data_IF_307386342064
#
_entry.id   IF_307386342064
#
_cell.length_a   1.000
_cell.length_b   1.000
_cell.length_c   1.000
_cell.angle_alpha   90.00
_cell.angle_beta   90.00
_cell.angle_gamma   90.00
#
_symmetry.space_group_name_H-M   'P 1'
#
loop_
_entity.id
_entity.type
_entity.pdbx_description
1 polymer ?
#
# COMPACT_ATOMS: atom_id res chain seq x y z
N UNK A 1 12.67 -20.54 -10.28
CA UNK A 1 11.56 -19.40 -10.34
C UNK A 1 11.96 -18.90 -8.74
N UNK A 2 13.35 -17.84 -8.74
CA UNK A 2 12.68 -17.32 -7.11
C UNK A 2 11.73 -15.55 -7.00
N UNK A 3 10.80 -16.26 -6.78
CA UNK A 3 10.34 -14.64 -6.77
C UNK A 3 9.75 -14.59 -5.61
N UNK A 4 10.43 -12.85 -4.64
CA UNK A 4 10.19 -12.69 -3.42
C UNK A 4 9.09 -11.73 -3.61
N UNK A 5 7.76 -11.88 -2.93
CA UNK A 5 6.53 -10.57 -3.10
C UNK A 5 6.79 -10.14 -1.45
N UNK A 6 6.53 -9.18 -1.22
CA UNK A 6 6.45 -8.12 -0.38
C UNK A 6 5.06 -7.63 -0.44
N UNK A 7 4.09 -7.68 0.46
CA UNK A 7 2.74 -6.89 0.77
C UNK A 7 3.40 -5.62 1.21
N UNK A 8 2.74 -4.25 0.72
CA UNK A 8 3.13 -2.70 1.20
C UNK A 8 2.09 -2.83 2.01
N UNK A 9 0.81 -3.58 2.36
CA UNK A 9 -0.37 -2.85 2.82
C UNK A 9 -1.31 -2.63 1.38
N UNK A 10 -2.91 -2.04 2.08
CA UNK A 10 -3.86 -1.62 1.41
C UNK A 10 -3.83 -0.50 0.70
N UNK A 11 -4.27 -0.02 -0.80
CA UNK A 11 -3.98 0.67 -2.11
C UNK A 11 -4.68 1.74 -1.47
N UNK A 12 -5.80 1.64 -0.66
CA UNK A 12 -6.14 2.57 -0.38
C UNK A 12 -6.89 3.03 1.66
N UNK A 13 -6.70 3.76 1.67
CA UNK A 13 -6.55 4.65 3.43
C UNK A 13 -8.47 3.66 3.69
N UNK A 14 -8.68 3.34 4.67
CA UNK A 14 -9.86 2.88 5.52
C UNK A 14 -11.34 4.05 5.01
N UNK A 15 -11.27 5.10 5.67
CA UNK A 15 -12.36 6.15 5.46
C UNK A 15 -12.77 5.91 3.96
N UNK A 16 -11.64 6.09 3.10
CA UNK A 16 -11.77 5.97 1.47
C UNK A 16 -12.58 4.72 1.04
N UNK A 17 -12.49 3.56 1.30
CA UNK A 17 -12.71 2.23 1.17
C UNK A 17 -14.36 2.58 1.04
N UNK A 18 -15.34 2.87 2.37
CA UNK A 18 -15.98 3.31 2.91
C UNK A 18 -16.90 4.14 2.13
N UNK A 19 -16.25 5.16 1.86
CA UNK A 19 -16.71 6.18 0.93
C UNK A 19 -17.25 5.80 -0.24
N UNK A 20 -16.11 5.29 -1.01
CA UNK A 20 -16.90 4.16 -2.09
C UNK A 20 -17.68 2.94 -2.32
N UNK A 21 -17.67 2.51 -0.70
CA UNK A 21 -18.91 1.07 -0.90
C UNK A 21 -20.08 2.02 -0.45
N UNK A 22 -20.24 3.34 -0.03
CA UNK A 22 -21.53 4.02 0.10
C UNK A 22 -22.23 4.54 -0.87
N UNK A 23 -21.36 4.60 -2.19
CA UNK A 23 -21.69 5.46 -2.95
C UNK A 23 -22.75 4.33 -4.09
N UNK A 24 -22.52 2.94 -4.25
CA UNK A 24 -23.83 2.01 -4.81
C UNK A 24 -24.96 2.14 -3.96
N UNK A 25 -25.19 2.39 -2.71
CA UNK A 25 -26.17 2.36 -1.34
C UNK A 25 -26.87 3.36 -1.90
N UNK A 26 -26.64 4.83 -1.75
CA UNK A 26 -26.82 5.90 -2.01
C UNK A 26 -27.63 5.58 -3.00
N UNK A 27 -26.89 5.16 -4.46
CA UNK A 27 -27.78 5.18 -5.74
C UNK A 27 -28.85 5.21 -5.67
N UNK A 28 -28.51 3.57 -5.05
CA UNK A 28 -29.84 2.64 -4.64
C UNK A 28 -31.23 3.25 -4.29
N UNK A 29 -31.16 3.82 -2.78
CA UNK A 29 -32.17 4.84 -2.24
C UNK A 29 -32.53 5.89 -3.39
N UNK A 30 -32.00 6.67 -4.10
CA UNK A 30 -32.13 7.87 -4.76
C UNK A 30 -32.90 6.97 -6.18
N UNK A 31 -32.97 5.93 -6.47
CA UNK A 31 -33.24 5.29 -7.81
C UNK A 31 -34.79 5.03 -7.33
N UNK A 32 -35.08 4.58 -5.90
CA UNK A 32 -36.40 4.31 -5.51
C UNK A 32 -37.30 5.35 -4.81
N UNK A 33 -36.79 6.74 -4.67
CA UNK A 33 -37.11 7.75 -4.57
C UNK A 33 -37.90 8.05 -5.68
N UNK A 34 -37.38 8.43 -6.84
CA UNK A 34 -37.35 8.92 -8.27
C UNK A 34 -37.62 8.06 -9.40
N UNK A 35 -39.18 7.58 -9.35
CA UNK A 35 -39.48 6.56 -10.26
C UNK A 35 -38.50 5.67 -11.40
N UNK A 36 -38.09 4.88 -10.28
CA UNK A 36 -37.01 3.84 -10.51
C UNK A 36 -36.66 3.64 -12.43
N UNK A 37 -36.02 4.17 -12.71
CA UNK A 37 -35.80 3.95 -14.30
C UNK A 37 -34.75 2.48 -13.75
N UNK A 38 -34.83 1.35 -15.26
CA UNK A 38 -34.05 0.25 -14.61
C UNK A 38 -32.94 0.35 -15.41
N UNK A 39 -32.39 1.61 -15.57
CA UNK A 39 -30.78 1.84 -15.74
C UNK A 39 -30.20 2.59 -14.90
N UNK A 40 -31.35 2.76 -13.55
CA UNK A 40 -30.19 3.28 -12.34
C UNK A 40 -30.01 2.54 -11.05
N UNK A 41 -30.99 1.06 -11.20
CA UNK A 41 -30.63 0.12 -10.80
C UNK A 41 -29.46 -0.82 -11.00
N UNK A 42 -29.44 -1.13 -12.63
CA UNK A 42 -28.18 -1.85 -13.83
C UNK A 42 -27.39 -0.70 -12.68
N UNK A 43 -27.16 0.17 -13.26
CA UNK A 43 -25.54 1.11 -12.98
C UNK A 43 -25.30 0.97 -11.00
N UNK A 44 -26.36 0.61 -10.33
CA UNK A 44 -25.78 0.03 -8.76
C UNK A 44 -25.67 -1.44 -8.69
N UNK A 45 -26.13 -1.78 -9.49
CA UNK A 45 -25.75 -3.35 -9.09
C UNK A 45 -23.98 -3.41 -10.19
N UNK A 46 -23.70 -2.59 -11.26
CA UNK A 46 -22.60 -2.50 -12.27
C UNK A 46 -21.42 -2.08 -10.90
N UNK A 47 -21.74 -0.79 -10.01
CA UNK A 47 -20.65 -0.33 -9.23
C UNK A 47 -20.92 -1.05 -7.80
N UNK A 48 -21.71 -1.91 -7.57
CA UNK A 48 -21.38 -2.45 -6.15
C UNK A 48 -20.84 -3.80 -6.61
N UNK A 49 -20.40 -4.62 -7.80
CA UNK A 49 -19.59 -5.15 -8.12
C UNK A 49 -18.00 -4.70 -8.25
N UNK A 50 -18.17 -3.66 -7.92
CA UNK A 50 -16.10 -2.44 -8.08
C UNK A 50 -15.91 -2.90 -6.60
N UNK A 51 -16.53 -2.67 -5.56
CA UNK A 51 -16.64 -2.68 -3.99
C UNK A 51 -15.93 -3.29 -3.72
N UNK A 52 -15.73 -4.99 -3.83
CA UNK A 52 -14.81 -6.00 -3.49
C UNK A 52 -13.40 -5.45 -3.66
N UNK A 53 -13.09 -5.30 -5.81
CA UNK A 53 -12.22 -5.04 -6.06
C UNK A 53 -11.32 -4.33 -5.21
N UNK A 54 -11.65 -2.45 -4.74
CA UNK A 54 -11.38 -1.79 -4.03
C UNK A 54 -10.95 -2.15 -2.47
N UNK A 55 -12.24 -3.05 -2.05
CA UNK A 55 -11.87 -3.60 -0.72
C UNK A 55 -10.75 -4.60 -0.31
N UNK A 56 -10.37 -5.07 -1.17
CA UNK A 56 -9.36 -6.33 -1.58
C UNK A 56 -7.70 -5.74 -2.45
N UNK A 57 -7.76 -4.90 -2.93
CA UNK A 57 -6.94 -4.05 -3.06
C UNK A 57 -5.35 -4.29 -2.83
N UNK A 58 -4.71 -4.21 -2.88
CA UNK A 58 -3.24 -4.41 -1.95
C UNK A 58 -1.97 -3.97 -2.53
N UNK A 59 -1.29 -3.35 -2.54
CA UNK A 59 -0.22 -2.78 -2.77
C UNK A 59 0.70 -3.65 -3.05
N UNK A 60 1.70 -4.23 -3.84
CA UNK A 60 2.85 -5.41 -3.85
C UNK A 60 3.97 -4.99 -4.64
N UNK A 61 5.01 -5.24 -4.08
CA UNK A 61 6.30 -5.39 -4.47
C UNK A 61 6.54 -6.68 -4.95
N UNK A 62 6.85 -7.11 -5.73
CA UNK A 62 7.66 -8.71 -6.32
C UNK A 62 8.83 -8.39 -6.82
N UNK A 63 9.51 -8.95 -6.94
CA UNK A 63 11.46 -8.92 -6.92
C UNK A 63 11.45 -10.32 -7.77
N UNK A 64 11.70 -10.64 -8.95
CA UNK A 64 12.55 -11.79 -9.29
C UNK A 64 13.98 -11.53 -9.60
N UNK A 65 14.26 -12.07 -9.02
CA UNK A 65 16.00 -12.32 -8.62
C UNK A 65 16.85 -13.08 -9.75
N UNK A 66 15.45 -13.74 -10.88
CA UNK A 66 16.73 -14.75 -12.08
C UNK A 66 16.21 -13.78 -13.14
N UNK A 67 15.01 -13.79 -13.56
CA UNK A 67 15.01 -11.94 -14.54
C UNK A 67 15.50 -10.83 -13.93
N UNK A 68 15.76 -10.69 -13.13
CA UNK A 68 16.43 -9.23 -12.99
C UNK A 68 15.27 -8.32 -12.64
N UNK A 69 13.93 -8.18 -12.44
CA UNK A 69 13.06 -7.31 -12.68
C UNK A 69 12.15 -6.94 -11.21
N UNK A 70 11.58 -5.89 -11.00
CA UNK A 70 10.86 -5.21 -9.61
C UNK A 70 9.76 -5.04 -10.63
N UNK A 71 8.59 -5.81 -10.06
CA UNK A 71 6.96 -5.08 -10.19
C UNK A 71 7.07 -4.14 -9.23
N UNK A 72 6.08 -3.36 -9.22
CA UNK A 72 5.86 -2.26 -7.97
C UNK A 72 4.12 -1.72 -8.28
N UNK A 73 3.31 -2.49 -7.93
CA UNK A 73 1.84 -2.03 -7.93
C UNK A 73 1.08 -2.56 -6.84
N UNK A 74 -0.10 -2.30 -8.03
CA UNK A 74 -1.47 -3.22 -6.95
C UNK A 74 -1.79 -4.37 -7.35
N UNK A 75 -2.38 -5.66 -6.47
CA UNK A 75 -2.84 -6.70 -7.02
C UNK A 75 -4.63 -6.11 -6.55
N UNK A 76 -5.56 -6.60 -7.51
CA UNK A 76 -6.65 -6.59 -7.47
C UNK A 76 -7.24 -7.93 -7.64
N UNK A 77 -7.93 -8.81 -7.02
CA UNK A 77 -8.84 -9.65 -7.41
C UNK A 77 -8.24 -10.58 -8.43
N UNK A 78 -6.83 -10.85 -8.45
CA UNK A 78 -5.93 -11.68 -9.35
C UNK A 78 -5.00 -11.21 -10.44
N UNK A 79 -5.32 -9.60 -10.76
CA UNK A 79 -4.86 -8.87 -11.46
C UNK A 79 -3.54 -7.78 -11.21
N UNK A 80 -2.83 -7.80 -11.48
CA UNK A 80 -1.69 -7.19 -11.27
C UNK A 80 -1.37 -5.52 -12.02
N UNK A 81 -1.68 -4.61 -11.39
CA UNK A 81 -1.60 -3.14 -12.34
C UNK A 81 -0.43 -2.84 -11.40
N UNK A 82 0.63 -2.44 -12.56
CA UNK A 82 1.77 -1.50 -12.07
C UNK A 82 3.25 -1.11 -12.86
N UNK A 83 3.92 -1.20 -12.12
CA UNK A 83 5.23 -0.81 -13.66
C UNK A 83 6.25 -2.36 -12.92
N UNK A 84 6.86 -2.88 -13.98
CA UNK A 84 7.87 -3.39 -14.35
C UNK A 84 8.90 -2.58 -14.64
N UNK A 85 10.01 -2.41 -14.07
CA UNK A 85 11.75 -2.12 -13.89
C UNK A 85 12.56 -2.57 -13.73
N UNK A 86 13.53 -2.98 -14.97
CA UNK A 86 14.72 -3.78 -15.06
C UNK A 86 15.75 -3.48 -13.65
N UNK A 87 16.31 -4.67 -13.46
CA UNK A 87 17.29 -4.25 -12.04
C UNK A 87 18.62 -4.69 -12.23
N UNK A 88 19.83 -3.89 -12.03
CA UNK A 88 21.16 -4.15 -12.25
C UNK A 88 21.46 -5.09 -11.17
N UNK A 89 20.83 -4.33 -9.89
CA UNK A 89 21.57 -4.47 -8.58
C UNK A 89 21.24 -4.02 -7.76
N UNK A 90 20.91 -4.35 -6.15
CA UNK A 90 20.26 -4.13 -4.93
C UNK A 90 22.14 -3.34 -4.38
N UNK A 91 21.23 -2.19 -4.06
CA UNK A 91 22.93 -1.69 -3.64
C UNK A 91 22.22 -1.48 -2.13
N UNK A 92 20.96 -1.18 -1.64
CA UNK A 92 20.55 -1.43 -0.03
C UNK A 92 19.40 -1.43 0.17
N UNK A 93 19.28 -2.19 1.52
CA UNK A 93 17.86 -1.94 2.30
C UNK A 93 18.04 -0.89 2.83
N UNK A 94 17.15 -0.28 3.62
CA UNK A 94 17.40 0.89 4.18
C UNK A 94 16.15 1.19 5.26
N UNK A 95 16.33 1.67 6.65
CA UNK A 95 14.86 1.95 7.65
C UNK A 95 15.13 3.57 7.22
N UNK A 96 14.25 4.16 7.26
CA UNK A 96 14.00 5.83 7.71
C UNK A 96 12.92 5.66 9.13
N UNK A 97 13.44 6.88 10.00
CA UNK A 97 11.72 7.23 11.01
C UNK A 97 11.23 8.32 10.12
N UNK A 98 10.30 8.60 10.22
CA UNK A 98 9.30 8.94 9.59
C UNK A 98 8.83 9.81 10.77
N UNK A 99 8.67 11.19 11.05
CA UNK A 99 7.78 11.64 12.01
C UNK A 99 6.01 11.90 11.38
N UNK A 100 5.18 11.47 11.88
CA UNK A 100 4.24 11.56 11.24
C UNK A 100 3.22 12.85 12.52
N UNK A 101 2.94 14.07 12.12
CA UNK A 101 2.27 14.94 12.37
C UNK A 101 0.81 15.02 12.33
N UNK A 102 -0.23 15.10 13.27
CA UNK A 102 -1.71 15.00 13.28
C UNK A 102 -1.86 16.36 13.95
N UNK A 103 -2.45 17.27 13.43
CA UNK A 103 -3.23 18.58 13.95
C UNK A 103 -5.07 17.73 13.86
N UNK A 104 -5.10 17.95 15.38
CA UNK A 104 -6.53 17.89 15.53
C UNK A 104 -7.14 18.99 16.16
N UNK A 105 -8.76 19.12 15.69
CA UNK A 105 -9.02 20.73 15.89
C UNK A 105 -10.34 19.82 16.71
N UNK A 106 -10.80 20.11 18.10
CA UNK A 106 -11.47 20.12 18.67
C UNK A 106 -12.74 21.04 18.28
N UNK A 107 -14.11 20.49 18.63
CA UNK A 107 -15.17 21.40 18.07
C UNK A 107 -15.01 23.09 18.97
N UNK A 108 -14.49 23.22 20.00
CA UNK A 108 -14.32 24.01 20.75
C UNK A 108 -13.19 25.27 20.19
N UNK A 109 -12.66 24.45 19.00
CA UNK A 109 -11.65 25.39 18.17
C UNK A 109 -10.12 25.02 18.83
N UNK A 110 -9.76 24.40 20.03
CA UNK A 110 -8.72 23.98 20.59
C UNK A 110 -7.63 22.80 19.56
N UNK A 111 -6.80 23.60 19.35
CA UNK A 111 -5.60 22.19 18.48
C UNK A 111 -4.77 21.64 19.46
N UNK A 112 -5.14 20.22 19.31
CA UNK A 112 -4.23 18.79 19.54
C UNK A 112 -3.19 19.10 18.50
N UNK A 113 -1.91 18.89 18.94
CA UNK A 113 -0.97 18.03 18.02
C UNK A 113 -0.26 17.02 18.26
N UNK A 114 -0.63 15.88 17.70
CA UNK A 114 -0.19 14.69 17.85
C UNK A 114 1.00 14.21 17.09
N UNK A 115 2.13 13.81 17.87
CA UNK A 115 3.39 13.39 17.01
C UNK A 115 3.61 12.13 17.10
N UNK A 116 3.49 10.83 15.99
CA UNK A 116 3.85 9.59 16.01
C UNK A 116 4.53 9.80 15.33
N UNK A 117 5.61 8.47 15.28
CA UNK A 117 6.92 8.10 14.21
C UNK A 117 6.23 6.32 14.15
N UNK A 118 6.91 6.62 12.82
CA UNK A 118 6.36 5.18 11.91
C UNK A 118 7.89 5.36 11.22
N UNK A 119 8.64 3.49 11.19
CA UNK A 119 9.71 3.45 10.79
C UNK A 119 9.24 2.83 9.05
N UNK A 120 9.68 3.03 8.23
CA UNK A 120 9.56 2.66 6.83
C UNK A 120 10.91 2.23 6.05
N UNK A 121 10.52 0.84 5.61
CA UNK A 121 12.02 0.15 5.01
C UNK A 121 11.91 0.37 3.47
N UNK A 122 13.02 0.94 2.52
CA UNK A 122 13.22 1.06 1.34
C UNK A 122 14.57 0.12 1.00
N UNK A 123 13.75 0.05 -0.49
CA UNK A 123 14.93 -1.16 -1.50
C UNK A 123 15.69 0.32 -1.78
N UNK A 124 16.54 0.00 -1.78
CA UNK A 124 17.51 1.22 -3.26
C UNK A 124 18.68 0.45 -4.08
N UNK A 125 17.93 0.58 -5.89
CA UNK A 125 18.96 0.40 -6.19
C UNK A 125 20.35 0.79 -6.16
N UNK A 126 21.14 0.32 -7.78
CA UNK A 126 22.13 0.95 -7.81
C UNK A 126 21.91 2.30 -8.85
N UNK A 127 20.72 1.99 -9.85
CA UNK A 127 19.95 3.37 -10.51
C UNK A 127 20.20 4.46 -9.86
N UNK A 128 19.85 4.70 -8.16
CA UNK A 128 19.30 5.51 -7.31
C UNK A 128 18.01 5.45 -7.35
N UNK A 129 16.85 4.25 -8.18
CA UNK A 129 15.79 4.48 -7.48
C UNK A 129 15.31 3.81 -6.44
N UNK A 130 14.22 4.21 -5.51
CA UNK A 130 13.93 3.87 -4.39
C UNK A 130 12.60 3.17 -4.18
N UNK A 131 12.30 1.79 -3.51
CA UNK A 131 11.23 1.12 -3.75
C UNK A 131 10.77 0.74 -2.34
N UNK A 132 9.50 1.48 -1.90
CA UNK A 132 9.17 1.55 -0.56
C UNK A 132 8.36 -0.15 -0.28
N UNK A 133 8.63 -0.53 1.18
CA UNK A 133 8.73 -2.13 1.10
C UNK A 133 7.33 -2.48 2.15
N UNK A 134 7.95 -1.66 3.27
CA UNK A 134 6.65 -1.96 4.32
C UNK A 134 7.12 -1.05 5.68
N UNK A 135 5.75 -0.66 6.39
CA UNK A 135 6.42 -0.25 7.41
C UNK A 135 5.63 -0.17 8.82
N UNK A 136 6.36 -0.12 9.82
CA UNK A 136 5.75 -0.41 10.99
C UNK A 136 5.93 0.68 12.42
N UNK A 137 4.95 0.97 13.36
CA UNK A 137 5.30 1.80 14.28
C UNK A 137 6.52 1.65 15.19
N UNK A 138 6.86 -0.13 15.45
CA UNK A 138 7.80 -0.58 16.15
C UNK A 138 9.32 -0.76 15.78
N UNK A 139 9.75 -0.54 16.31
CA UNK A 139 11.36 -0.34 15.28
C UNK A 139 12.00 -1.71 15.38
N UNK A 140 11.88 -2.57 16.74
CA UNK A 140 12.61 -4.03 16.72
C UNK A 140 12.08 -5.02 15.80
N UNK A 141 10.33 -4.42 15.81
CA UNK A 141 9.56 -5.92 14.49
C UNK A 141 10.16 -4.70 13.01
N UNK A 142 10.35 -3.65 12.99
CA UNK A 142 10.71 -3.71 11.48
C UNK A 142 11.82 -3.90 10.66
N UNK A 143 13.22 -3.73 11.72
CA UNK A 143 14.38 -4.82 11.83
C UNK A 143 13.92 -6.02 11.72
N UNK A 144 13.32 -6.82 12.18
CA UNK A 144 13.04 -7.90 12.11
C UNK A 144 12.66 -8.29 10.70
N UNK A 145 11.52 -7.46 10.41
CA UNK A 145 11.15 -7.70 9.28
C UNK A 145 11.43 -7.48 7.74
N UNK A 146 12.73 -6.69 7.87
CA UNK A 146 13.98 -6.29 7.01
C UNK A 146 14.87 -6.90 7.15
N UNK A 147 15.42 -8.32 7.99
CA UNK A 147 16.54 -9.13 8.00
C UNK A 147 15.76 -10.40 7.38
N UNK A 148 14.59 -10.45 7.76
CA UNK A 148 13.56 -11.60 7.18
C UNK A 148 13.65 -11.58 5.44
N UNK A 149 13.50 -10.15 5.10
CA UNK A 149 13.16 -10.12 4.15
C UNK A 149 14.89 -9.77 3.34
N UNK A 150 15.51 -9.11 3.51
CA UNK A 150 17.27 -9.14 2.90
C UNK A 150 17.48 -11.36 2.97
N UNK A 151 17.17 -11.60 4.29
CA UNK A 151 17.41 -13.05 3.87
C UNK A 151 16.72 -14.15 2.30
N UNK A 152 15.34 -13.63 2.46
CA UNK A 152 14.98 -13.57 1.48
C UNK A 152 15.42 -13.37 0.05
N UNK A 153 15.81 -12.15 0.19
CA UNK A 153 16.36 -11.69 -1.36
C UNK A 153 18.11 -12.04 -1.33
N UNK A 154 18.83 -13.15 -0.84
CA UNK A 154 20.00 -13.44 -0.52
C UNK A 154 21.14 -12.78 -0.46
N UNK A 155 20.61 -11.23 0.11
CA UNK A 155 21.80 -10.34 0.29
C UNK A 155 21.96 -10.45 1.78
N UNK A 156 23.45 -10.01 1.78
CA UNK A 156 24.08 -9.99 3.38
C UNK A 156 23.46 -8.54 4.01
N UNK A 157 23.39 -9.19 5.25
CA UNK A 157 23.51 -8.38 6.55
C UNK A 157 23.63 -7.08 6.60
N UNK A 158 25.00 -6.96 6.06
CA UNK A 158 25.65 -5.59 6.18
C UNK A 158 25.31 -4.53 4.81
N UNK A 159 24.24 -5.40 3.89
CA UNK A 159 23.32 -4.03 2.90
C UNK A 159 22.20 -3.37 4.21
N UNK A 160 22.20 -3.96 5.30
CA UNK A 160 20.55 -3.36 6.20
C UNK A 160 21.67 -1.92 6.60
N UNK A 161 20.97 -0.20 6.32
CA UNK A 161 21.45 0.48 6.68
C UNK A 161 20.28 0.92 7.96
N UNK A 162 20.67 1.34 9.13
CA UNK A 162 19.96 2.26 9.85
C UNK A 162 20.10 3.46 9.75
N UNK A 163 19.23 4.38 8.78
CA UNK A 163 19.13 6.10 9.20
C UNK A 163 18.02 6.14 10.49
N UNK A 164 18.80 7.16 11.21
CA UNK A 164 18.23 7.37 12.54
C UNK A 164 17.65 9.01 11.82
#
# INVERSE_FOLDING_TARGET
MKIVSIHQGKTLPLPLRFFIAMIPGALVVISMNQFAQPYSIVLAIALSALVPAVWFATDILTIDLEEKKIFNGAWVMGFKFGRVTSVTSIEKVFINRIEIKQTIYSLANNKNISTNYEYHTFLKLDSGEKFFMFSHPVRERIIEKAKQAIHKLELSEETLVLSD
#
